data_IF_129921186409
#
_entry.id   IF_129921186409
#
_cell.length_a   1.000
_cell.length_b   1.000
_cell.length_c   1.000
_cell.angle_alpha   90.00
_cell.angle_beta   90.00
_cell.angle_gamma   90.00
#
_symmetry.space_group_name_H-M   'P 1'
#
loop_
_entity.id
_entity.type
_entity.pdbx_description
1 polymer ?
#
# COMPACT_ATOMS: atom_id res chain seq x y z
N UNK A 1 -10.03 -21.00 7.71
CA UNK A 1 -8.73 -20.20 7.58
C UNK A 1 -8.63 -20.18 9.32
N UNK A 2 -7.30 -20.18 10.34
CA UNK A 2 -6.90 -19.73 11.40
C UNK A 2 -7.10 -18.03 11.46
N UNK A 3 -7.67 -17.36 12.84
CA UNK A 3 -7.31 -15.85 12.91
C UNK A 3 -5.95 -15.69 12.60
N UNK A 4 -4.76 -16.13 12.54
CA UNK A 4 -3.28 -15.81 12.61
C UNK A 4 -3.20 -15.88 10.82
N UNK A 5 -3.96 -16.54 9.88
CA UNK A 5 -3.78 -16.71 8.98
C UNK A 5 -4.66 -15.24 8.25
N UNK A 6 -5.42 -14.73 9.19
CA UNK A 6 -6.04 -13.48 8.63
C UNK A 6 -5.19 -12.73 8.75
N UNK A 7 -4.61 -12.64 9.79
CA UNK A 7 -3.63 -11.08 10.47
C UNK A 7 -2.58 -11.01 9.70
N UNK A 8 -1.59 -12.25 9.08
CA UNK A 8 -1.03 -12.45 8.29
C UNK A 8 -0.80 -11.93 7.30
N UNK A 9 -2.02 -12.18 6.35
CA UNK A 9 -2.73 -11.75 5.21
C UNK A 9 -2.97 -10.19 5.14
N UNK A 10 -3.77 -9.90 6.33
CA UNK A 10 -3.63 -8.63 6.98
C UNK A 10 -2.02 -7.10 6.54
N UNK A 11 -1.11 -8.23 7.26
CA UNK A 11 0.12 -7.47 7.21
C UNK A 11 0.71 -7.13 6.09
N UNK A 12 1.03 -8.60 5.76
CA UNK A 12 1.52 -8.64 4.04
C UNK A 12 0.65 -7.72 3.30
N UNK A 13 -0.69 -7.61 3.48
CA UNK A 13 -1.43 -6.50 2.56
C UNK A 13 -1.00 -4.78 2.60
N UNK A 14 -0.49 -4.75 4.15
CA UNK A 14 0.30 -3.38 4.36
C UNK A 14 1.08 -2.72 4.22
N UNK A 15 1.87 -3.86 4.35
CA UNK A 15 3.47 -3.82 4.48
C UNK A 15 4.02 -3.59 2.82
N UNK A 16 3.77 -4.23 1.67
CA UNK A 16 4.43 -4.45 0.79
C UNK A 16 4.03 -3.08 -0.11
N UNK A 17 2.63 -3.04 -0.02
CA UNK A 17 1.79 -1.34 -0.99
C UNK A 17 2.90 0.11 -0.27
N UNK A 18 2.69 -0.31 0.94
CA UNK A 18 4.38 1.23 2.26
C UNK A 18 4.89 1.25 1.31
N UNK A 19 5.78 0.00 1.38
CA UNK A 19 7.42 -0.35 0.52
C UNK A 19 7.07 0.68 -0.76
N UNK A 20 6.34 0.59 -1.34
CA UNK A 20 6.06 0.54 -3.27
C UNK A 20 5.99 2.02 -2.67
N UNK A 21 4.91 3.08 -2.30
CA UNK A 21 4.32 3.92 -2.03
C UNK A 21 5.58 5.13 -1.63
N UNK A 22 6.21 4.40 -0.96
CA UNK A 22 7.99 5.12 0.00
C UNK A 22 8.59 5.53 -1.29
N UNK A 23 8.83 4.15 -2.15
CA UNK A 23 9.72 4.36 -3.44
C UNK A 23 9.23 4.86 -4.62
N UNK A 24 8.18 5.09 -4.57
CA UNK A 24 7.81 6.06 -5.95
C UNK A 24 7.60 6.94 -5.67
N UNK A 25 7.24 7.64 -4.26
CA UNK A 25 7.56 8.41 -4.01
C UNK A 25 8.70 9.65 -3.66
N UNK A 26 9.80 8.58 -3.82
CA UNK A 26 11.15 9.31 -3.66
C UNK A 26 11.57 9.22 -5.04
N UNK A 27 11.52 8.61 -5.94
CA UNK A 27 12.14 8.48 -7.12
C UNK A 27 11.69 9.19 -7.86
N UNK A 28 10.35 9.38 -7.74
CA UNK A 28 9.15 10.69 -8.54
C UNK A 28 9.88 12.52 -7.67
N UNK A 29 10.03 12.69 -6.72
CA UNK A 29 10.86 13.89 -6.06
C UNK A 29 12.15 13.77 -7.18
N UNK A 30 13.20 12.73 -6.69
CA UNK A 30 14.41 12.86 -7.47
C UNK A 30 13.85 13.26 -8.96
N UNK A 31 13.08 12.61 -9.74
CA UNK A 31 13.29 12.65 -10.93
C UNK A 31 12.44 14.27 -11.71
N UNK A 32 11.53 14.78 -10.63
CA UNK A 32 10.76 16.20 -10.37
C UNK A 32 11.51 17.09 -9.77
N UNK A 33 12.66 17.04 -9.17
CA UNK A 33 13.61 17.92 -8.22
C UNK A 33 12.34 18.50 -6.95
N UNK A 34 11.65 17.69 -6.34
CA UNK A 34 10.73 17.98 -5.77
C UNK A 34 10.92 17.46 -4.71
N UNK A 35 10.62 18.49 -3.12
CA UNK A 35 10.29 17.65 -2.00
C UNK A 35 9.69 16.74 -1.85
N UNK A 36 10.13 15.42 -1.46
CA UNK A 36 9.46 14.83 -0.47
C UNK A 36 7.85 14.83 0.13
N UNK A 37 7.06 14.81 0.13
CA UNK A 37 6.10 15.34 1.03
C UNK A 37 4.76 13.83 1.28
N UNK A 38 4.83 13.88 2.69
CA UNK A 38 4.02 13.14 3.35
C UNK A 38 3.29 12.78 2.48
N UNK A 39 1.94 14.32 2.35
CA UNK A 39 0.42 13.72 1.72
C UNK A 39 0.41 13.34 0.47
N UNK A 40 1.57 12.73 -0.47
CA UNK A 40 1.61 12.39 -1.59
C UNK A 40 2.41 10.68 -1.41
N UNK A 41 2.84 10.54 -0.44
CA UNK A 41 3.09 9.26 0.08
C UNK A 41 2.00 8.83 0.19
N UNK A 42 1.05 8.93 1.43
CA UNK A 42 -0.33 9.29 1.78
C UNK A 42 -1.20 8.43 0.49
N UNK A 43 -1.06 9.25 -0.33
CA UNK A 43 -1.72 9.48 -1.23
C UNK A 43 -1.52 8.18 -2.30
N UNK A 44 -0.23 7.72 -3.06
CA UNK A 44 0.04 6.73 -3.53
C UNK A 44 -0.21 4.96 -2.49
N UNK A 45 0.17 5.40 -0.98
CA UNK A 45 0.13 4.59 -0.02
C UNK A 45 -1.61 4.02 -0.14
N UNK A 46 -2.39 5.18 -0.19
CA UNK A 46 -4.30 4.51 -0.26
C UNK A 46 -4.69 4.50 -1.45
N UNK A 47 -4.26 4.31 -2.19
CA UNK A 47 -4.16 4.02 -3.82
C UNK A 47 -4.00 2.28 -4.19
N UNK A 48 -2.58 2.33 -3.42
CA UNK A 48 -1.95 0.45 -3.72
C UNK A 48 -2.55 -0.13 -2.27
N UNK A 49 -3.51 0.43 -0.81
CA UNK A 49 -4.04 0.13 -0.20
C UNK A 49 -4.97 -0.85 -0.45
N UNK A 50 -5.91 0.56 -1.50
CA UNK A 50 -7.32 0.33 -1.75
C UNK A 50 -7.24 -1.19 -3.10
N UNK A 51 -6.09 -0.95 -4.23
CA UNK A 51 -5.89 -1.93 -5.46
C UNK A 51 -5.60 -3.17 -4.37
N UNK A 52 -4.95 -3.40 -3.13
CA UNK A 52 -4.88 -4.80 -2.83
C UNK A 52 -5.70 -5.24 -1.92
N UNK A 53 -5.94 -4.82 -1.57
CA UNK A 53 -6.97 -5.14 0.33
C UNK A 53 -8.45 -5.34 -0.52
N UNK A 54 -9.19 -4.03 -1.24
CA UNK A 54 -10.55 -4.60 -1.95
C UNK A 54 -10.79 -5.66 -2.62
N UNK A 55 -9.62 -6.63 -3.48
CA UNK A 55 -10.05 -7.74 -4.23
C UNK A 55 -9.72 -8.77 -3.08
N UNK A 56 -9.19 -8.56 -2.23
CA UNK A 56 -8.80 -9.94 -1.03
C UNK A 56 -10.17 -9.85 -0.25
N UNK A 57 -10.91 -8.35 0.17
CA UNK A 57 -12.26 -8.41 0.95
C UNK A 57 -12.85 -9.09 0.17
N UNK A 58 -13.31 -8.49 -1.47
CA UNK A 58 -14.31 -9.36 -2.13
C UNK A 58 -14.01 -10.80 -2.35
N UNK A 59 -13.02 -11.40 -2.06
CA UNK A 59 -12.72 -12.64 -2.58
C UNK A 59 -12.75 -13.51 -1.44
N UNK A 60 -12.49 -13.23 -0.37
CA UNK A 60 -13.34 -13.65 0.77
C UNK A 60 -14.62 -13.62 1.22
N UNK A 61 -15.58 -12.22 1.03
CA UNK A 61 -16.76 -12.24 1.52
C UNK A 61 -17.73 -12.82 0.38
N UNK A 62 -16.82 -13.84 -0.45
CA UNK A 62 -18.06 -14.42 -1.56
C UNK A 62 -17.67 -15.95 -1.47
#
# INVERSE_FOLDING_TARGET
>A
MNFNDLILIAVYCMSIPLVCAVFFDAFYAEKKRRSFSLKRVSGWYALFFVLSFVPTVMFFAS
#
